data_IF_243746366698
#
_entry.id   IF_243746366698
#
_cell.length_a   1.000
_cell.length_b   1.000
_cell.length_c   1.000
_cell.angle_alpha   90.00
_cell.angle_beta   90.00
_cell.angle_gamma   90.00
#
_symmetry.space_group_name_H-M   'P 1'
#
loop_
_entity.id
_entity.type
_entity.pdbx_description
1 polymer ?
#
# COMPACT_ATOMS: atom_id res chain seq x y z
N UNK A 1 4.01 -4.02 -14.83
CA UNK A 1 3.33 -2.59 -14.25
C UNK A 1 1.96 -3.28 -13.05
N UNK A 2 2.55 -3.39 -11.87
CA UNK A 2 2.16 -3.87 -11.21
C UNK A 2 1.06 -4.07 -10.35
N UNK A 3 0.23 -2.47 -10.62
CA UNK A 3 -1.34 -2.14 -9.77
C UNK A 3 -2.28 -2.91 -10.62
N UNK A 4 -1.44 -3.24 -11.64
CA UNK A 4 -2.67 -4.68 -12.63
C UNK A 4 -3.20 -5.85 -12.29
N UNK A 5 -2.27 -6.51 -10.96
CA UNK A 5 -3.00 -7.10 -10.74
C UNK A 5 -3.60 -7.18 -9.26
N UNK A 6 -3.87 -5.99 -8.67
CA UNK A 6 -4.98 -5.59 -7.67
C UNK A 6 -5.93 -5.14 -8.24
N UNK A 7 -5.78 -4.58 -8.93
CA UNK A 7 -6.56 -3.69 -9.67
C UNK A 7 -6.70 -3.81 -11.56
N UNK A 8 -7.84 -4.64 -11.27
CA UNK A 8 -8.29 -5.33 -12.98
C UNK A 8 -7.57 -4.39 -14.17
N UNK A 9 -7.23 -5.58 -14.36
CA UNK A 9 -6.89 -4.98 -16.52
C UNK A 9 -7.63 -4.40 -17.01
N UNK A 10 -9.24 -4.34 -16.69
CA UNK A 10 -10.04 -3.91 -17.15
C UNK A 10 -10.57 -2.39 -16.81
N UNK A 11 -9.51 -1.57 -15.80
CA UNK A 11 -10.12 -0.17 -15.63
C UNK A 11 -9.23 0.91 -16.26
N UNK A 12 -10.43 1.29 -16.51
CA UNK A 12 -10.02 2.79 -17.59
C UNK A 12 -8.47 3.43 -16.91
N UNK A 13 -7.76 4.20 -18.20
CA UNK A 13 -6.86 5.34 -17.63
C UNK A 13 -7.49 6.24 -17.18
N UNK A 14 -7.16 7.46 -15.97
CA UNK A 14 -7.57 8.24 -15.32
C UNK A 14 -9.28 7.97 -14.84
N UNK A 15 -9.49 6.73 -14.15
CA UNK A 15 -10.21 6.43 -13.37
C UNK A 15 -10.33 6.55 -11.91
N UNK A 16 -9.04 6.67 -11.32
CA UNK A 16 -8.49 7.40 -9.80
C UNK A 16 -8.48 8.38 -9.91
N UNK A 17 -8.65 9.26 -9.00
CA UNK A 17 -8.09 10.32 -9.03
C UNK A 17 -7.20 11.04 -7.15
N UNK A 18 -6.35 11.84 -7.13
CA UNK A 18 -6.09 11.88 -5.99
C UNK A 18 -7.30 12.69 -5.32
N UNK A 19 -7.48 12.15 -4.30
CA UNK A 19 -8.69 12.77 -2.90
C UNK A 19 -7.56 13.15 -1.77
N UNK A 20 -8.60 13.98 -1.04
CA UNK A 20 -8.56 13.73 0.70
C UNK A 20 -8.03 13.01 1.02
N UNK A 21 -6.85 13.44 1.86
CA UNK A 21 -5.84 12.44 2.85
C UNK A 21 -5.82 12.56 4.13
N UNK A 22 -6.62 13.81 4.34
CA UNK A 22 -7.05 14.32 5.63
C UNK A 22 -8.17 13.91 6.77
N UNK A 23 -8.19 12.98 7.50
CA UNK A 23 -9.33 13.05 8.35
C UNK A 23 -9.94 13.71 9.57
N UNK A 24 -10.71 13.39 9.97
CA UNK A 24 -12.06 14.44 11.15
C UNK A 24 -11.00 14.17 12.21
N UNK A 25 -9.98 13.40 12.75
CA UNK A 25 -9.72 13.64 13.99
C UNK A 25 -7.97 13.94 13.57
N UNK A 26 -7.92 15.26 12.45
CA UNK A 26 -6.72 15.69 12.53
C UNK A 26 -5.49 14.85 11.61
N UNK A 27 -5.55 13.20 11.86
CA UNK A 27 -4.58 12.11 11.62
C UNK A 27 -4.37 12.36 9.59
N UNK A 28 -3.63 12.43 9.53
CA UNK A 28 -3.31 12.60 7.52
C UNK A 28 -2.50 11.24 7.13
N UNK A 29 -3.12 10.75 6.07
CA UNK A 29 -2.13 9.98 5.29
C UNK A 29 -1.80 10.54 4.05
N UNK A 30 -0.36 10.09 3.95
CA UNK A 30 0.74 10.74 2.62
C UNK A 30 -0.27 10.89 0.97
N UNK A 31 -0.52 9.70 0.95
CA UNK A 31 -1.53 9.77 -0.64
C UNK A 31 -2.77 8.80 -0.13
N UNK A 32 -3.94 9.17 -0.98
CA UNK A 32 -5.13 8.46 -1.31
C UNK A 32 -5.73 8.61 -2.83
N UNK A 33 -5.70 7.36 -3.51
CA UNK A 33 -6.71 7.72 -4.35
C UNK A 33 -8.22 6.87 -4.30
N UNK A 34 -9.05 7.80 -5.10
CA UNK A 34 -10.34 7.58 -4.80
C UNK A 34 -10.76 8.01 -6.67
N UNK A 35 -11.92 6.64 -7.09
CA UNK A 35 -12.70 6.95 -8.09
C UNK A 35 -13.30 8.18 -7.62
N UNK A 36 -13.99 9.30 -8.88
CA UNK A 36 -15.01 9.90 -8.45
C UNK A 36 -16.13 9.57 -9.56
N UNK A 37 -16.05 8.24 -9.95
CA UNK A 37 -17.18 7.82 -10.55
C UNK A 37 -18.28 6.85 -9.67
N UNK A 38 -19.27 7.26 -9.91
CA UNK A 38 -20.01 6.46 -9.00
C UNK A 38 -20.80 5.25 -9.90
N UNK A 39 -20.06 4.19 -10.18
CA UNK A 39 -20.62 3.16 -10.80
C UNK A 39 -21.09 2.34 -9.89
N UNK A 40 -21.84 0.94 -10.28
CA UNK A 40 -22.72 0.11 -10.08
C UNK A 40 -21.84 -0.98 -9.24
N UNK A 41 -20.66 -0.96 -9.49
CA UNK A 41 -19.42 -1.54 -8.56
C UNK A 41 -18.41 -0.48 -8.41
N UNK A 42 -18.28 -0.10 -7.16
CA UNK A 42 -17.79 0.67 -6.82
C UNK A 42 -15.76 0.49 -6.57
N UNK A 43 -15.33 0.99 -7.33
CA UNK A 43 -13.70 0.88 -7.10
C UNK A 43 -13.31 1.46 -5.67
N UNK A 44 -12.42 -0.08 -4.86
CA UNK A 44 -11.64 0.59 -3.60
C UNK A 44 -10.77 1.37 -3.99
N UNK A 45 -10.82 2.04 -3.25
CA UNK A 45 -10.11 3.30 -2.67
C UNK A 45 -8.66 3.10 -2.09
N UNK A 46 -7.85 3.62 -2.78
CA UNK A 46 -5.94 2.89 -2.71
C UNK A 46 -5.40 4.00 -1.88
N UNK A 47 -4.66 3.48 -0.77
CA UNK A 47 -3.71 3.83 0.24
C UNK A 47 -2.64 3.93 -0.01
N UNK A 48 -1.98 4.39 -0.03
CA UNK A 48 0.20 4.88 0.02
C UNK A 48 -0.06 5.15 1.23
N UNK A 49 1.25 4.72 1.86
CA UNK A 49 1.94 5.14 3.17
C UNK A 49 3.52 5.01 3.10
N UNK A 50 4.21 5.85 3.35
CA UNK A 50 5.49 5.92 3.13
C UNK A 50 6.39 5.93 4.84
N UNK A 51 6.79 4.66 4.87
CA UNK A 51 6.88 4.13 6.71
C UNK A 51 8.50 4.05 7.16
N UNK A 52 8.99 4.63 7.79
CA UNK A 52 10.59 4.54 7.85
C UNK A 52 10.68 3.06 8.56
N UNK A 53 10.07 2.84 9.67
CA UNK A 53 9.87 1.49 10.68
C UNK A 53 8.48 1.31 10.99
N UNK A 54 8.10 -0.33 10.36
CA UNK A 54 6.79 -0.74 10.22
C UNK A 54 6.88 -1.64 12.18
N UNK A 55 5.61 -1.01 12.76
CA UNK A 55 5.90 -1.59 14.34
C UNK A 55 4.20 -1.54 14.19
N UNK A 56 3.98 -1.42 15.78
CA UNK A 56 2.56 -1.99 16.30
C UNK A 56 1.50 -0.82 16.26
N UNK A 57 2.46 0.26 16.81
CA UNK A 57 1.42 1.68 16.33
C UNK A 57 1.11 2.24 14.83
N UNK A 58 1.88 1.88 14.30
CA UNK A 58 1.94 2.08 12.79
C UNK A 58 0.56 1.26 11.92
N UNK A 59 0.97 -0.33 12.60
CA UNK A 59 -0.13 -1.06 11.67
C UNK A 59 -1.41 -0.67 12.52
N UNK A 60 -1.66 -0.09 13.74
CA UNK A 60 -2.75 0.23 14.76
C UNK A 60 -3.25 1.88 13.61
N UNK A 61 -2.40 2.94 13.25
CA UNK A 61 -2.92 3.70 12.73
C UNK A 61 -3.27 3.57 11.20
N UNK A 62 -2.92 2.40 10.50
CA UNK A 62 -3.11 2.33 9.49
C UNK A 62 -4.99 1.30 9.26
N UNK A 63 -4.96 0.51 9.89
CA UNK A 63 -6.47 0.18 10.61
C UNK A 63 -7.33 1.33 10.74
N UNK A 64 -7.21 2.28 11.33
CA UNK A 64 -7.83 3.37 11.48
C UNK A 64 -8.29 3.83 10.33
N UNK A 65 -6.88 4.05 9.34
CA UNK A 65 -6.68 5.38 8.58
C UNK A 65 -8.29 4.13 7.13
N UNK A 66 -7.94 3.04 7.87
CA UNK A 66 -8.92 2.15 6.65
C UNK A 66 -10.37 1.94 6.98
N UNK A 67 -10.49 2.60 8.26
CA UNK A 67 -11.56 2.67 8.84
C UNK A 67 -12.21 3.78 8.45
N UNK A 68 -11.87 5.05 8.10
CA UNK A 68 -11.59 6.60 7.95
C UNK A 68 -12.50 6.25 6.39
N UNK A 69 -11.48 5.64 5.97
CA UNK A 69 -11.71 5.37 4.32
C UNK A 69 -13.12 4.78 4.14
N UNK A 70 -13.68 3.80 4.79
CA UNK A 70 -14.63 2.81 4.74
C UNK A 70 -15.89 3.59 4.62
N UNK A 71 -15.80 4.57 6.00
CA UNK A 71 -16.90 5.44 5.94
C UNK A 71 -17.30 6.61 5.64
N UNK A 72 -15.83 7.03 4.65
CA UNK A 72 -15.98 7.88 3.45
C UNK A 72 -16.51 7.35 2.26
N UNK A 73 -16.04 5.91 1.45
CA UNK A 73 -16.43 5.43 0.66
C UNK A 73 -17.54 4.30 0.58
N UNK A 74 -17.54 3.71 1.72
CA UNK A 74 -18.44 2.54 1.94
C UNK A 74 -17.49 1.34 1.08
N UNK A 75 -16.59 1.24 0.67
CA UNK A 75 -15.69 0.11 0.72
C UNK A 75 -14.41 0.14 0.76
N UNK A 76 -14.26 -1.28 1.31
CA UNK A 76 -12.55 -1.76 2.22
C UNK A 76 -11.66 -1.37 0.97
N UNK A 77 -10.63 -0.33 1.81
CA UNK A 77 -9.67 0.04 0.47
C UNK A 77 -8.79 -1.05 0.41
N UNK A 78 -7.54 -0.99 -0.50
CA UNK A 78 -6.11 -1.59 -1.04
C UNK A 78 -5.27 -0.85 -0.67
N UNK A 79 -4.34 -1.25 -0.23
CA UNK A 79 -3.01 -0.42 0.88
C UNK A 79 -1.73 -0.82 0.47
N UNK A 80 -1.51 -0.02 0.01
CA UNK A 80 0.57 -0.24 -0.43
C UNK A 80 0.87 0.82 0.45
N UNK A 81 2.00 -0.26 2.03
CA UNK A 81 3.02 1.03 2.55
C UNK A 81 4.27 0.57 2.01
N UNK A 82 4.95 1.48 1.47
CA UNK A 82 6.30 1.19 1.17
C UNK A 82 7.22 1.77 2.26
N UNK A 83 8.13 0.33 2.81
CA UNK A 83 8.95 0.42 3.80
C UNK A 83 10.48 0.79 3.50
N UNK A 84 10.84 1.95 4.44
CA UNK A 84 12.02 2.53 3.78
C UNK A 84 13.43 2.03 4.55
N UNK A 85 13.37 1.46 5.73
CA UNK A 85 14.16 1.07 6.51
C UNK A 85 13.58 -0.43 6.79
N UNK A 86 12.68 -0.42 7.85
CA UNK A 86 13.13 -2.29 8.44
C UNK A 86 11.65 -2.07 9.43
N UNK A 87 11.19 -3.47 10.07
CA UNK A 87 10.75 -3.45 10.84
C UNK A 87 10.88 -2.85 12.32
N UNK A 88 9.92 -3.18 13.54
CA UNK A 88 10.34 -2.85 15.04
C UNK A 88 11.35 -3.61 15.35
N UNK A 89 10.88 -5.38 15.14
CA UNK A 89 11.80 -6.64 15.23
C UNK A 89 11.28 -7.67 14.04
N UNK A 90 12.43 -8.65 14.07
CA UNK A 90 13.03 -9.39 13.01
C UNK A 90 11.00 -11.05 13.22
N UNK A 91 11.01 -10.54 14.52
CA UNK A 91 9.18 -11.23 14.93
C UNK A 91 8.44 -10.49 14.58
N UNK A 92 7.85 -9.50 14.79
CA UNK A 92 7.27 -8.80 14.47
C UNK A 92 7.13 -8.91 12.56
N UNK A 93 8.04 -9.33 11.44
CA UNK A 93 8.04 -9.11 10.26
C UNK A 93 7.60 -10.49 9.93
N UNK A 94 7.55 -11.22 10.94
CA UNK A 94 6.92 -12.98 10.99
C UNK A 94 5.60 -12.73 10.92
N UNK A 95 4.61 -12.16 11.33
CA UNK A 95 3.62 -11.66 11.50
C UNK A 95 3.06 -11.30 9.67
N UNK A 96 3.56 -10.91 8.81
CA UNK A 96 3.40 -10.56 7.22
C UNK A 96 3.51 -12.34 6.45
N UNK A 97 2.65 -12.30 5.24
CA UNK A 97 2.93 -13.51 4.87
C UNK A 97 3.65 -12.75 3.19
N UNK A 98 4.36 -13.98 2.60
CA UNK A 98 4.94 -13.04 1.14
C UNK A 98 3.53 -13.30 0.43
N UNK A 99 3.09 -12.66 -0.20
CA UNK A 99 2.80 -12.59 -1.75
C UNK A 99 2.55 -12.85 -3.15
N UNK A 100 1.19 -13.62 -3.73
CA UNK A 100 1.56 -14.30 -4.45
C UNK A 100 2.37 -14.60 -5.63
N UNK A 101 2.79 -13.12 -5.53
CA UNK A 101 4.16 -12.88 -6.75
C UNK A 101 5.60 -12.97 -6.29
N UNK A 102 5.94 -13.22 -4.92
CA UNK A 102 6.81 -13.55 -3.83
C UNK A 102 7.73 -11.79 -3.78
N UNK A 103 6.92 -10.94 -4.30
CA UNK A 103 7.35 -9.53 -4.22
C UNK A 103 7.42 -8.23 -3.26
N UNK A 104 5.60 -8.91 -2.64
CA UNK A 104 5.27 -8.05 -1.44
C UNK A 104 5.25 -8.92 -0.45
N UNK A 105 5.59 -8.22 0.95
CA UNK A 105 4.65 -8.90 2.41
C UNK A 105 3.22 -8.38 2.31
N UNK A 106 2.66 -9.19 2.72
CA UNK A 106 1.40 -8.97 3.30
C UNK A 106 0.63 -9.34 4.52
N UNK A 107 -0.22 -8.15 4.38
CA UNK A 107 -0.68 -8.26 6.25
C UNK A 107 -2.40 -8.40 5.99
N UNK A 108 -2.74 -9.89 7.35
CA UNK A 108 -3.84 -10.37 7.29
C UNK A 108 -4.77 -8.94 7.54
N UNK A 109 -5.74 -9.11 6.87
CA UNK A 109 -6.50 -7.80 5.97
C UNK A 109 -8.14 -8.04 6.80
N UNK A 110 -8.81 -9.39 7.23
CA UNK A 110 -9.84 -9.46 7.86
C UNK A 110 -10.57 -7.98 8.59
N UNK A 111 -11.73 -7.86 7.88
CA UNK A 111 -12.48 -7.18 7.90
C UNK A 111 -12.03 -5.12 8.54
N UNK A 112 -10.90 -5.10 7.80
CA UNK A 112 -10.41 -3.77 7.81
C UNK A 112 -9.84 -3.27 6.63
N UNK A 113 -9.13 -4.01 5.59
CA UNK A 113 -8.96 -3.96 4.45
C UNK A 113 -9.50 -4.85 3.01
N UNK A 114 -9.26 -4.78 1.97
CA UNK A 114 -9.43 -5.66 0.40
C UNK A 114 -8.13 -6.73 0.73
N UNK A 115 -6.95 -5.48 0.87
CA UNK A 115 -5.88 -5.78 0.62
C UNK A 115 -4.59 -4.78 1.43
N UNK A 116 -3.60 -5.59 2.30
CA UNK A 116 -2.38 -4.65 2.51
C UNK A 116 -1.76 -5.23 2.11
N UNK A 117 -0.59 -4.74 1.41
CA UNK A 117 1.04 -5.01 0.67
C UNK A 117 2.12 -3.89 1.00
N UNK A 118 3.09 -4.42 1.32
CA UNK A 118 4.11 -3.61 2.02
C UNK A 118 5.49 -4.44 1.17
N UNK A 119 6.03 -2.94 0.79
CA UNK A 119 7.37 -3.07 -0.14
C UNK A 119 8.23 -3.01 0.43
N UNK A 120 9.28 -3.51 0.61
CA UNK A 120 10.74 -3.85 1.50
C UNK A 120 11.80 -3.83 0.76
N UNK A 121 12.74 -2.78 1.02
CA UNK A 121 14.20 -3.02 0.53
C UNK A 121 14.46 -4.31 -0.17
N UNK A 122 14.42 -5.22 0.69
CA UNK A 122 14.87 -6.56 0.66
C UNK A 122 13.97 -7.23 -0.77
N UNK A 123 12.83 -7.01 -0.48
CA UNK A 123 12.03 -7.82 -1.79
C UNK A 123 12.58 -6.97 -2.86
N UNK A 124 12.33 -5.81 -2.89
CA UNK A 124 13.15 -5.24 -3.75
C UNK A 124 14.54 -5.55 -4.71
N UNK A 125 15.57 -5.77 -4.06
CA UNK A 125 16.93 -6.03 -4.22
C UNK A 125 17.12 -7.44 -4.79
N UNK A 126 16.29 -8.61 -3.88
CA UNK A 126 15.67 -10.20 -4.79
C UNK A 126 15.43 -10.39 -6.26
N UNK A 127 15.00 -8.60 -6.70
CA UNK A 127 14.58 -8.91 -7.83
C UNK A 127 15.19 -7.95 -9.29
N UNK A 128 17.02 -7.25 -8.25
CA UNK A 128 17.58 -6.20 -9.65
C UNK A 128 18.31 -7.34 -10.62
N UNK A 129 17.90 -9.00 -10.52
CA UNK A 129 18.61 -9.92 -11.41
C UNK A 129 17.69 -9.67 -12.94
N UNK A 130 16.43 -8.79 -12.65
CA UNK A 130 15.76 -9.73 -14.07
C UNK A 130 16.51 -8.15 -14.65
N UNK A 131 16.92 -8.57 -16.58
CA UNK A 131 17.00 -7.25 -17.02
C UNK A 131 15.90 -5.78 -17.19
N UNK A 132 14.89 -6.34 -17.12
CA UNK A 132 13.85 -5.10 -16.92
C UNK A 132 13.04 -4.87 -15.83
N UNK A 133 13.21 -3.94 -14.89
CA UNK A 133 12.83 -3.75 -14.12
C UNK A 133 10.78 -3.42 -13.83
N UNK A 134 10.74 -4.08 -12.86
CA UNK A 134 9.06 -3.29 -12.97
C UNK A 134 9.47 -2.14 -12.68
N UNK A 135 8.29 -1.19 -12.82
CA UNK A 135 8.64 0.36 -12.40
C UNK A 135 7.97 0.26 -11.41
N UNK A 136 7.58 -0.44 -10.50
CA UNK A 136 7.41 -0.49 -8.99
C UNK A 136 8.36 -0.61 -8.24
N UNK A 137 8.94 -1.60 -8.66
CA UNK A 137 10.54 -2.29 -7.99
C UNK A 137 11.16 -1.18 -8.41
N UNK A 138 11.40 -0.66 -9.18
CA UNK A 138 12.38 0.78 -9.89
C UNK A 138 12.32 2.06 -8.52
N UNK A 139 10.56 2.10 -8.42
CA UNK A 139 10.13 2.96 -7.46
C UNK A 139 10.52 2.73 -6.25
N UNK A 140 10.55 1.80 -5.62
CA UNK A 140 10.67 0.83 -4.67
C UNK A 140 12.38 1.29 -4.19
N UNK A 141 12.99 0.94 -5.31
CA UNK A 141 14.64 0.97 -5.09
C UNK A 141 14.94 2.08 -4.96
N UNK A 142 14.24 3.28 -5.42
CA UNK A 142 14.62 4.61 -5.55
C UNK A 142 14.16 5.25 -4.39
N UNK A 143 13.42 4.78 -3.61
CA UNK A 143 12.45 5.31 -2.36
C UNK A 143 13.54 4.82 -1.22
N UNK A 144 13.67 3.45 -1.33
CA UNK A 144 14.40 2.57 -0.27
C UNK A 144 15.32 3.16 -0.20
N UNK A 145 16.53 3.52 -1.32
CA UNK A 145 17.92 3.82 -1.13
C UNK A 145 18.27 5.43 -0.72
N UNK A 146 17.18 6.25 -1.11
CA UNK A 146 17.56 7.62 -0.81
C UNK A 146 16.90 7.59 0.80
N UNK A 147 16.43 6.81 1.57
CA UNK A 147 16.39 7.04 2.89
C UNK A 147 17.68 7.09 3.63
N UNK A 148 18.74 7.44 3.18
CA UNK A 148 19.89 7.56 3.81
C UNK A 148 20.42 8.45 4.16
N UNK A 149 20.34 9.29 4.59
CA UNK A 149 20.68 10.95 4.69
C UNK A 149 20.61 11.24 6.37
#
# INVERSE_FOLDING_TARGET
>A
MILRDPIDASIPANTYVVAQNEWTDGSRLDVVYASPIKTTESLPPILIELQYQVDQDFMLRLIKYASHTFKRYKVLPIILVIVTKSFSSADFQREFTISRNGLLLEASCKFWAKQCVLLTANAVSNNLNKGTLDPMIALGLFLTRHGLG
#
